data_IF_219065355471
#
_entry.id   IF_219065355471
#
_cell.length_a   1.000
_cell.length_b   1.000
_cell.length_c   1.000
_cell.angle_alpha   90.00
_cell.angle_beta   90.00
_cell.angle_gamma   90.00
#
_symmetry.space_group_name_H-M   'P 1'
#
loop_
_entity.id
_entity.type
_entity.pdbx_description
1 polymer ?
#
# COMPACT_ATOMS: atom_id res chain seq x y z
N UNK A 1 -27.82 -11.67 32.54
CA UNK A 1 -27.44 -12.06 30.92
C UNK A 1 -26.33 -10.72 30.86
N UNK A 2 -24.93 -11.10 31.07
CA UNK A 2 -23.76 -9.89 30.84
C UNK A 2 -23.90 -9.26 29.47
N UNK A 3 -24.27 -8.18 29.12
CA UNK A 3 -24.36 -7.52 27.86
C UNK A 3 -22.88 -7.90 27.41
N UNK A 4 -22.37 -8.56 26.63
CA UNK A 4 -20.78 -8.25 26.02
C UNK A 4 -20.99 -6.88 25.13
N UNK A 5 -20.20 -5.60 25.59
CA UNK A 5 -19.67 -4.95 25.37
C UNK A 5 -19.82 -5.01 23.88
N UNK A 6 -20.05 -4.33 22.30
CA UNK A 6 -19.46 -4.74 21.22
C UNK A 6 -18.08 -3.62 21.39
N UNK A 7 -16.69 -4.79 20.85
CA UNK A 7 -15.71 -4.70 20.96
C UNK A 7 -15.46 -3.28 20.59
N UNK A 8 -14.29 -2.30 21.26
CA UNK A 8 -14.71 -0.78 20.58
C UNK A 8 -13.42 -1.24 19.07
N UNK A 9 -13.85 -0.96 18.03
CA UNK A 9 -13.30 -0.37 16.89
C UNK A 9 -12.28 0.36 17.18
N UNK A 10 -10.81 0.30 17.27
CA UNK A 10 -9.70 1.10 17.55
C UNK A 10 -9.73 1.85 15.93
N UNK A 11 -9.42 2.83 15.97
CA UNK A 11 -9.55 3.29 14.97
C UNK A 11 -8.00 3.09 13.93
N UNK A 12 -7.62 3.22 12.71
CA UNK A 12 -6.27 2.47 12.20
C UNK A 12 -5.29 3.52 12.59
N UNK A 13 -5.41 5.21 12.95
CA UNK A 13 -4.48 5.93 13.74
C UNK A 13 -3.87 5.93 14.91
N UNK A 14 -4.56 4.37 15.74
CA UNK A 14 -4.35 4.79 16.83
C UNK A 14 -3.44 3.24 17.47
N UNK A 15 -3.19 2.80 16.14
CA UNK A 15 -2.85 1.33 16.04
C UNK A 15 -1.10 1.39 15.74
N UNK A 16 -1.18 2.40 14.62
CA UNK A 16 0.36 2.76 13.44
C UNK A 16 0.10 4.21 13.34
N UNK A 17 1.71 4.68 13.62
CA UNK A 17 1.64 6.21 13.80
C UNK A 17 2.03 7.07 12.45
N UNK A 18 0.88 7.36 11.79
CA UNK A 18 1.22 8.14 10.52
C UNK A 18 0.46 7.32 9.59
N UNK A 19 -0.41 6.62 9.96
CA UNK A 19 -1.54 5.34 9.53
C UNK A 19 -2.52 6.61 8.69
N UNK A 20 -2.84 5.86 7.02
CA UNK A 20 -3.83 6.80 6.81
C UNK A 20 -5.23 6.54 7.69
N UNK A 21 -5.70 7.62 7.78
CA UNK A 21 -7.23 7.24 7.82
C UNK A 21 -8.30 6.92 7.01
N UNK A 22 -8.88 6.37 7.29
CA UNK A 22 -9.88 5.40 6.03
C UNK A 22 -11.67 5.35 6.53
N UNK A 23 -11.67 6.01 7.92
CA UNK A 23 -12.90 5.94 8.40
C UNK A 23 -14.04 7.15 7.53
N UNK A 24 -15.15 6.66 7.53
CA UNK A 24 -15.80 7.86 6.40
C UNK A 24 -15.54 7.51 5.02
N UNK A 25 -14.77 7.03 4.36
CA UNK A 25 -14.66 6.92 2.99
C UNK A 25 -15.71 6.05 2.40
N UNK A 26 -16.57 6.76 1.44
CA UNK A 26 -18.03 6.13 0.95
C UNK A 26 -17.67 5.24 0.22
N UNK A 27 -16.48 5.21 -0.94
CA UNK A 27 -15.78 4.06 -1.94
C UNK A 27 -15.49 3.01 -1.44
N UNK A 28 -14.73 3.00 -0.23
CA UNK A 28 -14.43 1.93 0.48
C UNK A 28 -15.67 0.86 1.00
N UNK A 29 -16.76 1.48 1.10
CA UNK A 29 -17.88 0.26 1.58
C UNK A 29 -18.26 -0.38 1.29
N UNK A 30 -17.67 -0.75 -0.39
CA UNK A 30 -17.74 -1.94 -0.78
C UNK A 30 -16.04 -2.54 -1.27
N UNK A 31 -15.61 -1.88 -0.67
CA UNK A 31 -13.88 -2.41 -1.10
C UNK A 31 -13.56 -3.41 -0.52
N UNK A 32 -12.10 -3.94 -0.73
CA UNK A 32 -11.73 -4.90 0.20
C UNK A 32 -10.05 -4.86 0.33
N UNK A 33 -9.64 -4.85 1.58
CA UNK A 33 -8.06 -4.41 1.48
C UNK A 33 -7.28 -5.49 1.46
N UNK A 34 -6.40 -5.00 -0.07
CA UNK A 34 -5.49 -6.18 -0.62
C UNK A 34 -4.47 -5.72 -0.06
N UNK A 35 -3.51 -5.08 0.23
CA UNK A 35 -2.33 -4.83 0.89
C UNK A 35 -2.27 -4.11 1.58
N UNK A 36 -0.90 -3.59 2.14
CA UNK A 36 -0.17 -2.42 3.30
C UNK A 36 0.84 -2.56 2.83
N UNK A 37 1.75 -1.29 3.02
CA UNK A 37 2.88 -0.80 2.23
C UNK A 37 3.54 0.19 3.84
N UNK A 38 4.51 0.19 4.00
CA UNK A 38 5.41 1.17 4.74
C UNK A 38 6.80 1.14 4.25
N UNK A 39 7.11 1.92 4.38
CA UNK A 39 8.11 2.58 4.43
C UNK A 39 9.09 3.33 5.40
N UNK A 40 10.55 3.36 5.20
CA UNK A 40 11.37 3.62 6.42
C UNK A 40 12.63 4.34 5.96
N UNK A 41 13.18 5.35 6.81
CA UNK A 41 13.69 6.82 6.50
C UNK A 41 15.10 6.08 5.99
N UNK A 42 15.45 5.58 4.61
CA UNK A 42 16.94 4.86 3.62
C UNK A 42 16.79 3.19 4.37
N UNK A 43 15.39 3.03 4.80
CA UNK A 43 15.30 1.29 4.77
C UNK A 43 14.36 0.45 3.53
N UNK A 44 14.49 -0.55 4.04
CA UNK A 44 13.56 -0.92 2.62
C UNK A 44 12.04 -0.90 2.86
N UNK A 45 11.36 -1.41 2.18
CA UNK A 45 9.99 -0.95 2.31
C UNK A 45 9.36 -2.44 2.40
N UNK A 46 8.49 -2.81 2.88
CA UNK A 46 7.54 -3.89 3.97
C UNK A 46 6.65 -3.52 3.40
N UNK A 47 5.95 -4.86 2.78
CA UNK A 47 5.03 -5.01 1.96
C UNK A 47 4.32 -6.26 2.22
N UNK A 48 2.47 -6.37 3.28
CA UNK A 48 1.56 -7.19 2.98
C UNK A 48 0.44 -7.01 1.82
N UNK A 49 0.96 -8.93 1.56
CA UNK A 49 -0.33 -8.70 0.39
C UNK A 49 -1.38 -9.68 0.98
N UNK A 50 -2.48 -9.46 0.50
CA UNK A 50 -3.59 -10.27 0.44
C UNK A 50 -4.00 -11.29 -0.48
N UNK A 51 -3.15 -12.46 -0.66
CA UNK A 51 -3.88 -13.20 -2.34
C UNK A 51 -4.66 -13.92 -2.43
N UNK A 52 -5.58 -13.76 -1.48
CA UNK A 52 -6.86 -14.68 -1.40
C UNK A 52 -7.88 -13.36 -1.75
N UNK A 53 -7.80 -12.39 -2.14
CA UNK A 53 -8.71 -11.09 -2.90
C UNK A 53 -7.78 -10.59 -4.27
N UNK A 54 -7.20 -11.43 -4.57
CA UNK A 54 -6.29 -11.43 -6.04
C UNK A 54 -6.57 -12.40 -6.38
N UNK A 55 -7.42 -12.87 -7.00
CA UNK A 55 -7.38 -14.94 -7.81
C UNK A 55 -6.04 -14.80 -8.27
N UNK A 56 -5.49 -14.15 -9.48
CA UNK A 56 -4.71 -13.98 -10.20
C UNK A 56 -3.71 -13.17 -10.29
N UNK A 57 -2.44 -13.34 -10.38
CA UNK A 57 -1.12 -12.73 -10.25
C UNK A 57 -1.65 -11.31 -10.99
N UNK A 58 -1.61 -11.53 -11.94
CA UNK A 58 -1.81 -10.26 -13.32
C UNK A 58 -2.57 -9.33 -12.78
N UNK A 59 -3.97 -9.58 -11.01
CA UNK A 59 -4.59 -8.54 -10.88
C UNK A 59 -3.80 -7.69 -10.21
N UNK A 60 -2.79 -8.09 -9.57
CA UNK A 60 -1.77 -7.36 -8.52
C UNK A 60 -0.91 -6.33 -9.90
N UNK A 61 -0.73 -6.63 -10.84
CA UNK A 61 0.09 -6.05 -11.77
C UNK A 61 -0.59 -4.64 -12.15
N UNK A 62 -2.10 -5.44 -12.52
CA UNK A 62 -3.09 -3.86 -13.09
C UNK A 62 -3.66 -2.93 -12.11
N UNK A 63 -3.49 -3.53 -10.54
CA UNK A 63 -3.88 -2.64 -9.69
C UNK A 63 -2.84 -1.99 -9.51
N UNK A 64 -1.50 -2.46 -9.58
CA UNK A 64 -0.05 -1.09 -9.27
C UNK A 64 -0.29 -0.63 -10.79
N UNK A 65 -0.50 -0.56 -11.83
CA UNK A 65 -0.67 0.46 -12.69
C UNK A 65 -1.48 1.40 -12.19
N UNK A 66 -3.07 1.05 -11.46
CA UNK A 66 -4.11 1.92 -11.40
C UNK A 66 -3.27 2.76 -10.17
N UNK A 67 -2.38 2.25 -9.09
CA UNK A 67 -2.30 2.83 -7.88
C UNK A 67 -1.55 4.01 -8.68
N UNK A 68 -0.26 4.14 -9.11
CA UNK A 68 0.32 4.24 -9.96
C UNK A 68 0.05 5.90 -10.54
N UNK A 69 -1.64 5.72 -11.05
CA UNK A 69 -2.11 7.12 -11.77
C UNK A 69 -2.87 7.33 -10.76
N UNK A 70 -3.39 7.39 -9.42
CA UNK A 70 -3.68 7.81 -8.30
C UNK A 70 -2.77 8.33 -7.97
N UNK A 71 -1.33 7.88 -7.87
CA UNK A 71 -0.58 8.71 -6.97
C UNK A 71 0.23 9.88 -7.95
N UNK A 72 -0.02 9.56 -9.15
CA UNK A 72 0.15 11.00 -10.57
C UNK A 72 -0.63 11.74 -9.90
N UNK A 73 -1.77 11.90 -9.97
CA UNK A 73 -2.76 12.62 -9.15
C UNK A 73 -2.61 13.29 -7.87
N UNK A 74 -2.25 12.82 -6.84
CA UNK A 74 -1.85 12.86 -5.47
C UNK A 74 -0.38 13.71 -5.35
N UNK A 75 0.26 13.56 -6.37
CA UNK A 75 1.54 14.09 -6.23
C UNK A 75 1.71 15.26 -6.75
N UNK A 76 0.58 15.61 -8.40
CA UNK A 76 0.52 16.52 -8.96
C UNK A 76 0.09 17.99 -7.47
N UNK A 77 -1.09 17.08 -7.21
CA UNK A 77 -2.08 18.47 -6.34
C UNK A 77 -0.96 18.53 -4.59
N UNK A 78 -0.07 17.51 -4.00
CA UNK A 78 0.68 18.09 -3.30
C UNK A 78 1.51 18.92 -3.55
N UNK A 79 2.27 18.70 -4.48
CA UNK A 79 3.68 19.07 -5.05
C UNK A 79 3.66 20.01 -5.64
N UNK A 80 2.63 20.63 -6.59
CA UNK A 80 2.72 21.74 -7.49
C UNK A 80 3.11 21.41 -8.73
N UNK A 81 3.19 19.92 -9.10
CA UNK A 81 3.28 19.55 -10.65
C UNK A 81 2.38 19.37 -11.70
N UNK A 82 2.64 19.01 -12.60
CA UNK A 82 1.62 18.70 -13.55
C UNK A 82 1.52 17.05 -13.58
N UNK A 83 0.02 16.34 -13.66
CA UNK A 83 -0.33 15.13 -13.71
C UNK A 83 0.93 14.60 -14.80
N UNK A 84 1.11 14.81 -15.52
CA UNK A 84 2.14 13.70 -16.37
C UNK A 84 3.33 14.28 -16.19
N UNK A 85 3.73 15.09 -15.61
CA UNK A 85 5.39 15.22 -14.88
C UNK A 85 5.48 13.92 -13.85
N UNK A 86 4.75 14.30 -13.15
CA UNK A 86 4.45 13.33 -11.91
C UNK A 86 4.33 11.93 -12.30
N UNK A 87 3.39 11.56 -13.43
CA UNK A 87 3.54 10.24 -13.73
C UNK A 87 4.46 9.65 -14.69
N UNK A 88 5.47 10.80 -15.37
CA UNK A 88 6.64 10.39 -15.72
C UNK A 88 7.71 10.17 -14.80
N UNK A 89 7.60 10.42 -13.62
CA UNK A 89 8.58 10.47 -12.42
C UNK A 89 8.73 9.27 -12.00
N UNK A 90 7.38 9.20 -11.52
CA UNK A 90 6.77 7.47 -10.72
C UNK A 90 7.33 6.45 -11.99
N UNK A 91 6.94 6.63 -12.97
CA UNK A 91 7.24 5.43 -14.07
C UNK A 91 8.67 5.27 -14.12
N UNK A 92 9.68 6.67 -14.16
CA UNK A 92 11.26 6.32 -13.99
C UNK A 92 11.44 5.28 -13.08
N UNK A 93 10.96 5.91 -11.80
CA UNK A 93 11.20 5.17 -9.99
C UNK A 93 11.06 3.59 -10.35
N UNK A 94 9.85 3.04 -11.26
CA UNK A 94 9.88 1.96 -11.17
C UNK A 94 10.76 1.33 -12.45
N UNK A 95 11.19 1.42 -13.12
CA UNK A 95 11.67 1.10 -14.05
C UNK A 95 13.33 0.74 -13.65
N UNK A 96 13.45 2.18 -12.83
CA UNK A 96 14.82 2.02 -11.80
C UNK A 96 15.19 0.77 -11.26
N UNK A 97 14.19 0.73 -10.33
CA UNK A 97 13.68 -0.42 -9.38
C UNK A 97 13.72 -1.96 -9.89
N UNK A 98 12.67 -2.13 -11.02
CA UNK A 98 12.98 -3.23 -12.12
C UNK A 98 13.92 -3.37 -12.64
N UNK A 99 14.59 -3.35 -13.34
CA UNK A 99 16.31 -3.17 -13.44
C UNK A 99 17.37 -3.78 -12.77
N UNK A 100 16.94 -2.86 -11.24
CA UNK A 100 18.08 -3.16 -10.20
C UNK A 100 17.24 -4.50 -9.21
N UNK A 101 17.56 -6.24 -10.10
CA UNK A 101 16.85 -7.08 -9.82
C UNK A 101 17.90 -8.21 -8.66
N UNK A 102 18.48 -7.58 -7.74
CA UNK A 102 19.31 -7.32 -6.53
C UNK A 102 18.85 -7.09 -5.19
N UNK A 103 18.12 -6.70 -4.69
CA UNK A 103 17.58 -6.68 -3.48
C UNK A 103 17.43 -8.02 -2.93
N UNK A 104 17.46 -8.79 -2.23
CA UNK A 104 16.97 -10.00 -1.33
C UNK A 104 15.42 -9.23 -0.89
N UNK A 105 14.59 -9.87 -1.23
CA UNK A 105 12.63 -9.66 -0.66
C UNK A 105 12.96 -10.05 0.74
N UNK A 106 13.38 -9.14 1.93
CA UNK A 106 11.91 -9.61 3.31
C UNK A 106 10.87 -9.51 2.77
N UNK A 107 10.17 -10.52 3.14
CA UNK A 107 8.76 -10.62 2.70
C UNK A 107 8.09 -11.38 4.02
N UNK A 108 6.76 -10.87 4.90
CA UNK A 108 6.29 -11.57 5.89
C UNK A 108 6.66 -12.83 6.32
N UNK A 109 6.82 -13.31 4.83
CA UNK A 109 6.93 -14.98 4.57
C UNK A 109 8.20 -15.48 4.98
N UNK A 110 9.14 -14.81 5.11
CA UNK A 110 10.52 -14.38 5.68
C UNK A 110 10.34 -14.43 7.32
N UNK A 111 9.75 -13.51 7.56
CA UNK A 111 9.49 -13.49 9.25
C UNK A 111 9.07 -14.19 9.86
N UNK A 112 10.30 -14.72 10.71
CA UNK A 112 10.45 -16.09 11.97
C UNK A 112 10.67 -17.41 11.64
N UNK A 113 11.24 -17.12 10.28
CA UNK A 113 12.02 -18.27 9.65
C UNK A 113 13.67 -17.94 10.17
N UNK A 114 14.04 -18.80 11.37
CA UNK A 114 15.90 -18.77 11.76
C UNK A 114 16.50 -19.12 10.43
N UNK A 115 17.67 -18.76 10.09
CA UNK A 115 18.35 -18.76 9.38
C UNK A 115 18.99 -19.97 10.09
#
# INVERSE_FOLDING_TARGET
MFGKGKPKVVASAEKYPGALDVDGIDVLQNAVEVARLWVENNGPATCIINPGVLQEPEMFGMLMVDCIRHASRAYAQAHGLSEEAALERIWQGVDMERDRNTTGLETIQDAGKSH
#
